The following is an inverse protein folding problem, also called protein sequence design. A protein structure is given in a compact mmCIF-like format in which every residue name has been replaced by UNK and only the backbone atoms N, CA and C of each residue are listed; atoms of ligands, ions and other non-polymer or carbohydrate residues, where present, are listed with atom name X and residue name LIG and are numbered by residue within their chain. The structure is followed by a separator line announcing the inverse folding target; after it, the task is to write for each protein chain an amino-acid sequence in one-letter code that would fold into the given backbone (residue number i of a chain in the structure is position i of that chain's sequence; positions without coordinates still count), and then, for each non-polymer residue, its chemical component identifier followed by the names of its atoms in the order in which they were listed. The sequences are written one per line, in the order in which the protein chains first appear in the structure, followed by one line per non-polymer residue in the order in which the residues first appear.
data_IF_837323955485
#
_entry.id   IF_837323955485
#
_cell.length_a   1.000
_cell.length_b   1.000
_cell.length_c   1.000
_cell.angle_alpha   90.00
_cell.angle_beta   90.00
_cell.angle_gamma   90.00
#
_symmetry.space_group_name_H-M   'P 1'
#
loop_
_entity.id
_entity.type
_entity.pdbx_description
1 polymer ?
#
# COMPACT_ATOMS: atom_id res chain seq x y z
N UNK A 1 -41.10 32.72 -19.73
CA UNK A 1 -39.62 33.29 -19.37
C UNK A 1 -39.54 32.93 -18.14
N UNK A 2 -39.05 31.57 -17.69
CA UNK A 2 -38.70 31.07 -16.57
C UNK A 2 -37.38 30.44 -16.46
N UNK A 3 -36.09 31.26 -15.38
CA UNK A 3 -35.40 30.39 -15.29
C UNK A 3 -34.41 30.80 -13.70
N UNK A 4 -34.71 29.60 -12.89
CA UNK A 4 -33.66 28.93 -12.24
C UNK A 4 -33.13 29.73 -11.27
N UNK A 5 -33.83 29.86 -10.06
CA UNK A 5 -32.65 29.88 -9.07
C UNK A 5 -31.75 28.91 -8.92
N UNK A 6 -30.41 29.90 -9.10
CA UNK A 6 -28.88 28.79 -8.84
C UNK A 6 -28.32 29.27 -7.73
N UNK A 7 -28.66 28.79 -6.62
CA UNK A 7 -27.70 29.18 -5.29
C UNK A 7 -26.08 29.10 -5.52
N UNK A 8 -25.71 30.06 -5.35
CA UNK A 8 -24.15 29.70 -5.73
C UNK A 8 -23.46 30.16 -4.55
N UNK A 9 -23.01 29.57 -3.58
CA UNK A 9 -22.34 29.25 -2.78
C UNK A 9 -20.67 29.15 -2.78
N UNK A 10 -20.26 29.87 -2.56
CA UNK A 10 -18.74 30.56 -2.72
C UNK A 10 -18.32 29.92 -1.65
N UNK A 11 -17.66 28.90 -2.29
CA UNK A 11 -16.80 28.11 -0.96
C UNK A 11 -15.28 28.68 -1.94
N UNK A 12 -14.51 30.19 -1.30
CA UNK A 12 -13.41 29.64 -1.24
C UNK A 12 -12.37 29.16 -0.65
N UNK A 13 -12.24 28.02 -0.72
CA UNK A 13 -10.96 26.84 -0.29
C UNK A 13 -9.65 27.83 -0.44
N UNK A 14 -9.21 28.40 0.24
CA UNK A 14 -7.69 29.26 0.49
C UNK A 14 -7.10 27.50 0.32
N UNK A 15 -6.25 27.64 -0.88
CA UNK A 15 -5.07 26.61 -1.38
C UNK A 15 -4.10 26.50 -0.02
N UNK A 16 -3.80 25.17 0.08
CA UNK A 16 -2.73 24.89 0.14
C UNK A 16 -1.58 23.64 -0.66
N UNK A 17 -1.28 24.98 -1.55
CA UNK A 17 -0.06 24.06 -2.40
C UNK A 17 0.53 23.00 -1.82
N UNK A 18 0.24 22.27 -1.26
CA UNK A 18 1.58 20.73 -1.42
C UNK A 18 1.75 20.44 -2.53
N UNK A 19 2.78 21.43 -3.38
CA UNK A 19 3.26 21.13 -4.42
C UNK A 19 4.66 20.20 -4.62
N UNK A 20 4.35 18.75 -4.69
CA UNK A 20 5.07 17.95 -4.72
C UNK A 20 5.93 18.56 -6.48
N UNK A 21 7.08 18.15 -6.09
CA UNK A 21 8.31 18.77 -7.50
C UNK A 21 7.77 17.89 -8.53
N UNK A 22 7.08 18.59 -10.05
CA UNK A 22 6.45 18.03 -10.94
C UNK A 22 7.09 16.89 -11.57
N UNK A 23 8.36 16.52 -11.17
CA UNK A 23 8.82 15.40 -11.65
C UNK A 23 8.59 14.05 -10.67
N UNK A 24 8.05 13.95 -9.98
CA UNK A 24 7.32 12.48 -9.23
C UNK A 24 6.54 12.52 -9.64
N UNK A 25 5.81 12.65 -10.51
CA UNK A 25 4.66 12.40 -11.58
C UNK A 25 4.71 12.16 -12.93
N UNK A 26 5.94 11.62 -13.21
CA UNK A 26 6.33 10.52 -14.08
C UNK A 26 6.48 9.32 -14.82
N UNK A 27 5.08 8.99 -14.71
CA UNK A 27 4.53 7.79 -15.32
C UNK A 27 4.45 6.21 -14.38
N UNK A 28 4.47 6.44 -13.22
CA UNK A 28 3.49 5.49 -12.00
C UNK A 28 2.69 5.86 -11.60
N UNK A 29 1.43 5.39 -11.75
CA UNK A 29 0.27 5.53 -10.82
C UNK A 29 -0.40 5.40 -9.65
N UNK A 30 0.86 4.36 -8.97
CA UNK A 30 0.69 3.57 -7.74
C UNK A 30 1.23 5.30 -6.86
N UNK A 31 1.97 6.09 -7.53
CA UNK A 31 2.56 7.15 -6.67
C UNK A 31 1.19 8.33 -5.93
N UNK A 32 0.47 8.22 -6.98
CA UNK A 32 -0.57 9.10 -6.74
C UNK A 32 -1.77 9.00 -5.56
N UNK A 33 -1.45 7.28 -4.97
CA UNK A 33 -2.21 6.61 -4.14
C UNK A 33 -1.70 6.81 -2.71
N UNK A 34 -0.34 7.34 -2.86
CA UNK A 34 0.60 7.63 -1.77
C UNK A 34 0.02 9.72 -1.44
N UNK A 35 -0.63 10.33 -2.66
CA UNK A 35 -0.57 11.09 -2.54
C UNK A 35 -1.70 11.23 -1.81
N UNK A 36 -2.76 10.09 -1.47
CA UNK A 36 -4.14 10.74 -1.18
C UNK A 36 -4.07 10.97 0.54
N UNK A 37 -4.89 11.81 0.77
CA UNK A 37 -4.71 12.23 2.23
C UNK A 37 -4.92 10.58 3.43
N UNK A 38 -5.38 9.89 3.11
CA UNK A 38 -5.56 9.30 4.47
C UNK A 38 -4.03 7.97 4.66
N UNK A 39 -3.23 8.18 3.20
CA UNK A 39 -1.45 8.09 3.33
C UNK A 39 -0.46 8.61 3.72
N UNK A 40 -0.96 9.92 4.18
CA UNK A 40 -0.14 10.78 4.91
C UNK A 40 0.80 10.18 5.87
N UNK A 41 0.52 9.38 6.59
CA UNK A 41 1.60 9.17 8.20
C UNK A 41 2.57 7.82 7.11
N UNK A 42 1.88 7.11 5.87
CA UNK A 42 2.74 6.05 5.09
C UNK A 42 3.60 6.95 4.42
N UNK A 43 3.62 7.75 3.77
CA UNK A 43 4.37 9.04 3.19
C UNK A 43 5.52 9.74 3.54
N UNK A 44 5.18 9.93 4.83
CA UNK A 44 5.84 10.55 5.81
C UNK A 44 6.92 9.45 6.52
N UNK A 45 6.66 8.29 6.69
CA UNK A 45 7.62 7.22 6.41
C UNK A 45 8.70 6.86 5.61
N UNK A 46 8.27 6.73 4.55
CA UNK A 46 8.85 7.02 3.52
C UNK A 46 9.84 7.87 2.71
N UNK A 47 9.78 9.10 3.43
CA UNK A 47 10.70 10.40 3.60
C UNK A 47 11.48 9.94 4.54
N UNK A 48 11.74 9.67 5.61
CA UNK A 48 12.24 9.40 6.57
C UNK A 48 13.25 8.29 6.27
N UNK A 49 13.05 7.68 5.48
CA UNK A 49 13.52 6.27 4.71
C UNK A 49 14.58 6.76 3.99
N UNK A 50 14.77 8.11 3.46
CA UNK A 50 15.07 8.43 2.21
C UNK A 50 14.34 7.38 0.95
N UNK A 51 13.49 6.57 1.32
CA UNK A 51 12.39 6.04 -0.37
C UNK A 51 11.66 6.31 -1.05
N UNK A 52 11.02 7.97 -0.85
CA UNK A 52 10.14 8.60 -1.22
C UNK A 52 10.43 8.62 -2.90
N UNK A 53 11.66 8.97 -3.10
CA UNK A 53 12.09 9.48 -4.02
C UNK A 53 12.25 8.47 -4.93
N UNK A 54 12.39 6.90 -4.69
CA UNK A 54 12.81 5.70 -5.39
C UNK A 54 12.12 5.62 -6.85
N UNK A 55 12.74 5.49 -8.11
CA UNK A 55 12.28 5.77 -8.89
C UNK A 55 11.79 4.33 -9.66
N UNK A 56 12.30 3.37 -9.15
CA UNK A 56 11.52 1.50 -9.29
C UNK A 56 10.91 1.38 -8.15
N UNK A 57 10.14 2.25 -7.62
CA UNK A 57 9.15 2.07 -6.47
C UNK A 57 7.94 1.66 -7.40
N UNK A 58 7.13 0.71 -6.70
CA UNK A 58 5.86 0.52 -6.91
C UNK A 58 4.39 0.18 -5.78
N UNK A 59 3.64 0.90 -5.91
CA UNK A 59 3.00 0.46 -4.88
C UNK A 59 1.22 -0.85 -4.85
N UNK A 60 1.69 -1.38 -4.15
CA UNK A 60 0.30 -2.78 -3.94
C UNK A 60 -0.98 -1.77 -3.00
N UNK A 61 -2.14 -2.05 -4.06
CA UNK A 61 -3.38 -1.52 -3.19
C UNK A 61 -4.11 -2.25 -3.82
N UNK A 62 -5.50 -2.52 -2.73
CA UNK A 62 -6.87 -3.09 -3.48
C UNK A 62 -7.64 -2.30 -3.86
N UNK A 63 -7.73 -0.89 -3.66
CA UNK A 63 -8.60 0.27 -4.12
C UNK A 63 -8.76 0.02 -5.78
N UNK A 64 -6.84 0.23 -6.09
CA UNK A 64 -6.46 0.04 -7.25
C UNK A 64 -5.92 -1.24 -8.11
N UNK A 65 -6.50 -2.12 -9.05
CA UNK A 65 -6.59 -3.03 -9.86
C UNK A 65 -4.73 -2.56 -10.57
N UNK A 66 -3.96 -1.76 -10.31
CA UNK A 66 -2.75 -1.76 -10.89
C UNK A 66 -2.08 -3.34 -11.39
N UNK A 67 -2.29 -3.16 -12.91
CA UNK A 67 -1.89 -4.39 -13.00
C UNK A 67 -0.45 -4.16 -13.46
N UNK A 68 0.46 -4.70 -12.33
CA UNK A 68 1.88 -4.34 -12.76
C UNK A 68 2.43 -5.52 -13.33
N UNK A 69 2.85 -5.26 -14.89
CA UNK A 69 3.36 -6.78 -15.66
C UNK A 69 5.00 -7.53 -15.25
N UNK A 70 5.41 -8.34 -15.75
CA UNK A 70 6.46 -9.01 -15.12
C UNK A 70 7.69 -8.22 -15.77
N UNK A 71 7.58 -7.50 -16.70
CA UNK A 71 9.24 -6.33 -17.72
C UNK A 71 8.74 -5.26 -16.33
N UNK A 72 7.81 -4.93 -15.53
CA UNK A 72 7.88 -3.59 -14.50
C UNK A 72 8.33 -4.17 -13.26
N UNK A 73 8.12 -5.57 -12.98
CA UNK A 73 8.44 -5.94 -11.79
C UNK A 73 9.86 -6.52 -11.89
N UNK A 74 10.51 -6.73 -12.78
CA UNK A 74 12.13 -7.23 -12.88
C UNK A 74 12.52 -6.53 -12.31
N UNK A 75 12.47 -4.65 -12.38
CA UNK A 75 13.17 -3.47 -12.23
C UNK A 75 13.27 -3.07 -10.71
N UNK A 76 11.88 -3.73 -9.77
CA UNK A 76 11.67 -2.71 -8.67
C UNK A 76 12.54 -2.78 -7.70
N UNK A 77 13.28 -1.82 -7.06
CA UNK A 77 13.90 -1.80 -5.96
C UNK A 77 12.76 -1.59 -4.78
N UNK A 78 11.50 -1.33 -5.34
CA UNK A 78 10.87 -0.38 -3.71
C UNK A 78 9.33 -0.92 -3.84
N UNK A 79 9.11 -1.71 -3.04
CA UNK A 79 7.50 -2.51 -3.30
C UNK A 79 7.06 -1.52 -1.64
N UNK A 80 6.06 -0.65 -2.01
CA UNK A 80 5.25 -0.19 -0.88
C UNK A 80 3.44 -0.58 -1.09
N UNK A 81 3.65 -1.56 0.44
CA UNK A 81 2.05 -2.36 0.20
C UNK A 81 1.00 -1.69 1.27
N UNK A 82 -0.21 -1.18 0.43
CA UNK A 82 -0.53 -0.09 1.00
C UNK A 82 -2.12 -1.10 2.23
N UNK A 83 -1.50 -2.56 1.90
CA UNK A 83 -2.79 -3.30 2.46
C UNK A 83 -2.37 -3.55 3.79
N UNK A 84 -3.04 -3.25 5.12
CA UNK A 84 -2.27 -3.70 6.56
C UNK A 84 -2.28 -5.38 6.14
N UNK A 85 -1.06 -5.67 6.60
CA UNK A 85 -0.98 -7.54 6.64
C UNK A 85 -1.86 -8.39 7.83
N UNK A 86 -2.39 -7.73 8.52
CA UNK A 86 -2.88 -7.97 9.61
C UNK A 86 -4.53 -8.31 8.30
N UNK A 87 -4.61 -7.51 7.60
CA UNK A 87 -6.27 -7.78 6.86
C UNK A 87 -5.68 -8.74 5.29
N UNK A 88 -4.72 -9.13 5.17
CA UNK A 88 -4.41 -10.36 4.01
C UNK A 88 -5.00 -11.79 4.59
N UNK A 89 -5.38 -12.62 3.54
CA UNK A 89 -6.02 -13.66 3.83
C UNK A 89 -5.16 -14.72 4.17
N UNK A 90 -3.77 -14.73 3.79
CA UNK A 90 -2.62 -15.34 4.20
C UNK A 90 -1.29 -14.64 4.30
N UNK A 91 -0.95 -13.85 5.20
CA UNK A 91 0.04 -12.95 5.21
C UNK A 91 1.38 -13.90 4.64
N UNK A 92 1.73 -14.95 5.27
CA UNK A 92 3.31 -15.84 5.34
C UNK A 92 3.01 -16.39 3.76
N UNK A 93 1.77 -16.93 2.75
CA UNK A 93 2.13 -17.28 1.34
C UNK A 93 2.14 -15.60 0.83
N UNK A 94 1.89 -14.43 0.82
CA UNK A 94 1.85 -13.33 0.41
C UNK A 94 3.14 -12.88 0.27
N UNK A 95 4.08 -12.87 1.73
CA UNK A 95 4.83 -12.01 1.91
C UNK A 95 6.16 -13.21 1.05
N UNK A 96 5.74 -14.39 1.09
CA UNK A 96 6.78 -15.42 0.65
C UNK A 96 6.48 -15.08 -1.13
N UNK A 97 5.08 -14.57 -1.84
CA UNK A 97 4.71 -14.03 -3.22
C UNK A 97 5.88 -13.11 -3.34
N UNK A 98 5.98 -12.50 -2.35
CA UNK A 98 6.43 -10.95 -3.01
C UNK A 98 8.02 -10.82 -2.47
N UNK A 99 8.74 -11.61 -1.65
CA UNK A 99 10.01 -12.63 -1.58
C UNK A 99 10.58 -13.25 -3.14
N UNK A 100 9.41 -13.72 -3.59
CA UNK A 100 9.93 -14.47 -4.79
C UNK A 100 9.66 -13.80 -6.03
N UNK A 101 9.21 -12.50 -6.10
CA UNK A 101 9.37 -11.30 -7.29
C UNK A 101 10.37 -10.65 -6.86
N UNK A 102 10.94 -10.35 -5.97
CA UNK A 102 11.63 -9.36 -5.75
C UNK A 102 12.93 -8.71 -5.77
N UNK A 103 13.72 -9.67 -6.50
CA UNK A 103 15.58 -9.72 -6.33
C UNK A 103 16.10 -9.05 -4.92
N UNK A 104 17.37 -9.70 -5.02
CA UNK A 104 17.98 -9.38 -3.65
C UNK A 104 18.52 -7.41 -3.45
N UNK A 105 18.56 -7.50 -2.29
CA UNK A 105 18.41 -6.02 -1.52
C UNK A 105 17.58 -5.09 -2.16
N UNK A 106 16.23 -5.36 -2.17
CA UNK A 106 14.81 -5.46 -3.40
C UNK A 106 14.36 -4.48 -1.38
N UNK A 107 13.91 -3.30 -0.95
CA UNK A 107 12.38 -2.83 0.13
C UNK A 107 11.33 -3.20 -0.27
N UNK A 108 11.31 -3.65 0.98
CA UNK A 108 9.52 -4.08 0.95
C UNK A 108 9.23 -3.08 2.79
N UNK A 109 8.19 -2.47 1.84
CA UNK A 109 7.48 -1.94 3.05
C UNK A 109 5.85 -1.69 2.93
N UNK A 110 5.53 -1.92 4.48
CA UNK A 110 4.18 -2.18 4.36
C UNK A 110 3.86 -1.26 6.31
N UNK A 111 2.72 -1.96 6.39
CA UNK A 111 2.13 -1.52 7.70
C UNK A 111 1.15 -2.77 8.16
N UNK A 112 0.88 -2.58 9.47
CA UNK A 112 -0.26 -3.35 10.15
C UNK A 112 -0.63 -2.79 11.37
N UNK A 113 -1.83 -3.57 11.83
CA UNK A 113 -2.46 -2.61 13.04
C UNK A 113 -2.20 -3.46 14.42
N UNK A 114 -1.50 -2.99 15.04
CA UNK A 114 -1.25 -4.06 16.57
C UNK A 114 -2.53 -4.32 17.34
N UNK A 115 -2.25 -5.46 17.40
CA UNK A 115 -3.27 -6.41 18.14
C UNK A 115 -3.55 -5.38 19.37
N UNK A 116 -2.50 -5.09 20.52
CA UNK A 116 -2.55 -3.67 21.63
C UNK A 116 -3.23 -2.69 21.24
N UNK A 117 -3.48 -2.19 20.27
CA UNK A 117 -4.79 -1.00 19.55
C UNK A 117 -5.44 -1.23 19.16
N UNK A 118 -6.24 -2.62 18.82
CA UNK A 118 -7.35 -3.26 17.94
C UNK A 118 -8.70 -2.40 18.72
N UNK A 119 -8.73 -2.42 20.13
CA UNK A 119 -9.89 -1.92 20.65
C UNK A 119 -10.30 -0.76 19.97
N UNK A 120 -9.81 0.18 19.30
CA UNK A 120 -10.31 1.75 19.08
C UNK A 120 -10.27 1.93 17.47
N UNK A 121 -9.97 1.19 16.54
CA UNK A 121 -9.27 1.85 14.92
C UNK A 121 -10.49 1.42 14.26
N UNK A 122 -11.82 1.49 14.15
CA UNK A 122 -12.81 1.62 13.29
C UNK A 122 -12.40 2.55 12.23
N UNK A 123 -11.24 2.04 11.41
CA UNK A 123 -11.30 2.74 9.60
C UNK A 123 -12.53 2.59 9.83
N UNK A 124 -13.13 3.57 9.42
CA UNK A 124 -14.58 3.82 9.27
C UNK A 124 -14.64 3.19 7.27
N UNK A 125 -15.19 2.02 7.71
CA UNK A 125 -16.00 1.41 5.89
C UNK A 125 -16.83 2.55 5.48
N UNK A 126 -16.13 3.23 4.33
CA UNK A 126 -17.39 3.54 3.57
C UNK A 126 -17.55 2.88 2.81
N UNK A 127 -18.94 1.85 2.82
CA UNK A 127 -19.29 0.81 1.34
C UNK A 127 -18.37 1.42 -0.15
N UNK A 128 -17.53 0.90 -0.28
CA UNK A 128 -17.05 1.09 -1.74
C UNK A 128 -17.81 -0.01 -2.66
N UNK A 129 -18.66 -0.07 -2.80
CA UNK A 129 -19.07 -0.88 -3.90
C UNK A 129 -18.88 -2.62 -4.11
N UNK A 130 -19.43 -3.15 -3.54
CA UNK A 130 -19.86 -4.84 -4.62
C UNK A 130 -19.72 -5.16 -5.88
N UNK A 131 -19.27 -4.56 -6.76
CA UNK A 131 -18.93 -4.34 -7.55
C UNK A 131 -17.54 -5.05 -8.63
N UNK A 132 -17.50 -6.04 -7.91
CA UNK A 132 -16.10 -6.88 -8.35
C UNK A 132 -16.44 -7.83 -9.23
N UNK A 133 -17.50 -7.97 -9.98
CA UNK A 133 -17.68 -9.11 -10.89
C UNK A 133 -17.23 -9.32 -12.26
N UNK A 134 -15.87 -10.19 -12.33
CA UNK A 134 -16.13 -10.04 -14.05
C UNK A 134 -14.91 -9.58 -14.69
N UNK A 135 -13.91 -9.05 -14.09
CA UNK A 135 -12.61 -9.35 -15.27
C UNK A 135 -11.42 -10.24 -14.50
N UNK A 136 -11.22 -11.40 -15.33
CA UNK A 136 -9.92 -12.44 -14.99
C UNK A 136 -8.68 -11.28 -15.21
N UNK A 137 -8.48 -10.76 -14.19
CA UNK A 137 -6.67 -10.59 -14.05
C UNK A 137 -5.83 -11.62 -14.10
N UNK A 138 -5.52 -11.65 -15.43
CA UNK A 138 -4.30 -12.68 -15.35
C UNK A 138 -2.91 -11.82 -16.09
N UNK A 139 -2.55 -11.85 -15.17
CA UNK A 139 -0.53 -11.59 -15.51
C UNK A 139 -0.25 -12.96 -16.11
N UNK A 140 0.80 -12.46 -17.10
CA UNK A 140 1.18 -13.86 -17.86
C UNK A 140 2.69 -14.67 -16.54
N UNK A 141 2.22 -14.15 -15.41
CA UNK A 141 3.20 -14.76 -14.62
C UNK A 141 2.21 -15.45 -13.51
N UNK A 142 2.50 -16.52 -13.60
CA UNK A 142 1.37 -17.39 -12.14
C UNK A 142 1.40 -16.74 -11.07
N UNK A 143 2.73 -16.05 -10.55
CA UNK A 143 3.22 -15.59 -8.88
C UNK A 143 2.48 -14.11 -8.50
N UNK A 144 2.42 -13.37 -9.58
CA UNK A 144 1.71 -12.19 -9.57
C UNK A 144 0.29 -12.10 -9.53
N UNK A 145 -0.30 -12.97 -10.07
CA UNK A 145 -1.96 -13.55 -10.61
C UNK A 145 -2.40 -13.87 -8.77
N UNK A 146 -1.02 -15.14 -8.16
CA UNK A 146 -1.27 -15.47 -6.61
C UNK A 146 -1.12 -14.23 -5.41
N UNK A 147 -0.31 -13.28 -5.89
CA UNK A 147 -0.11 -12.17 -4.56
C UNK A 147 -1.40 -11.37 -4.82
N UNK A 148 -1.88 -11.38 -6.25
CA UNK A 148 -3.69 -10.56 -6.34
C UNK A 148 -4.53 -11.15 -5.50
N UNK A 149 -4.57 -12.85 -5.46
CA UNK A 149 -5.93 -13.30 -4.89
C UNK A 149 -5.32 -13.58 -3.21
N UNK A 150 -4.27 -13.26 -2.51
CA UNK A 150 -4.24 -12.72 -1.04
C UNK A 150 -4.70 -11.28 -0.60
N UNK A 151 -4.94 -10.35 -1.66
CA UNK A 151 -5.29 -8.97 -1.41
C UNK A 151 -6.45 -8.37 -1.57
N UNK A 152 -7.39 -9.57 -2.32
CA UNK A 152 -8.97 -9.68 -2.54
C UNK A 152 -9.46 -10.37 -1.08
N UNK A 153 -9.08 -10.88 -0.57
CA UNK A 153 -9.59 -11.47 0.89
C UNK A 153 -9.54 -11.13 2.16
N UNK A 154 -10.11 -10.19 2.85
CA UNK A 154 -10.03 -9.21 3.86
C UNK A 154 -10.69 -10.47 5.42
N UNK A 155 -9.12 -10.80 6.06
CA UNK A 155 -9.03 -11.13 7.20
C UNK A 155 -9.02 -10.35 8.45
N UNK A 156 -8.92 -10.64 9.85
CA UNK A 156 -8.75 -9.69 10.66
C UNK A 156 -8.03 -10.39 12.11
N UNK A 157 -6.58 -10.54 11.62
CA UNK A 157 -5.81 -11.17 12.45
C UNK A 157 -5.09 -10.46 13.53
N UNK A 158 -4.91 -10.60 14.48
CA UNK A 158 -4.01 -10.24 15.60
C UNK A 158 -2.74 -10.39 15.53
N UNK A 159 -1.48 -9.12 15.37
CA UNK A 159 -0.70 -9.21 14.88
C UNK A 159 -0.17 -8.47 15.64
N UNK A 160 1.35 -8.56 16.62
CA UNK A 160 2.11 -7.94 17.15
C UNK A 160 3.36 -7.71 16.33
N UNK A 161 4.37 -6.32 16.81
CA UNK A 161 5.35 -6.05 16.23
C UNK A 161 6.55 -7.33 16.03
N UNK A 162 6.54 -8.25 17.02
CA UNK A 162 7.48 -9.54 17.10
C UNK A 162 6.81 -10.95 16.04
N UNK A 163 5.57 -10.95 15.68
CA UNK A 163 4.95 -11.52 15.25
C UNK A 163 5.12 -11.46 13.42
N UNK A 164 5.52 -9.68 12.93
CA UNK A 164 5.74 -9.75 11.75
C UNK A 164 7.14 -9.69 11.77
N UNK A 165 8.37 -9.26 12.09
CA UNK A 165 9.73 -9.27 12.20
C UNK A 165 9.79 -11.03 12.05
N UNK A 166 8.97 -11.59 12.98
CA UNK A 166 9.31 -12.79 12.49
C UNK A 166 8.80 -14.11 11.51
N UNK A 167 7.56 -13.23 11.07
CA UNK A 167 6.79 -13.41 9.51
C UNK A 167 7.77 -12.93 8.66
N UNK A 168 8.60 -12.01 8.54
CA UNK A 168 9.40 -11.41 7.73
C UNK A 168 10.77 -12.08 7.67
N UNK A 169 11.41 -12.19 8.89
CA UNK A 169 12.51 -12.99 9.01
C UNK A 169 12.66 -14.92 8.18
N UNK A 170 11.59 -15.44 8.60
CA UNK A 170 11.76 -16.82 8.45
C UNK A 170 10.83 -17.01 6.56
N UNK A 171 10.39 -15.47 5.90
CA UNK A 171 10.35 -15.72 4.51
C UNK A 171 11.61 -15.15 3.79
N UNK A 172 12.89 -14.75 4.13
CA UNK A 172 13.77 -14.25 3.75
C UNK A 172 14.03 -12.67 3.63
N UNK A 173 13.36 -12.31 4.22
CA UNK A 173 13.99 -10.41 4.68
C UNK A 173 14.46 -10.30 6.11
N UNK A 174 15.28 -9.40 5.52
CA UNK A 174 16.03 -8.47 6.71
C UNK A 174 15.27 -7.16 7.34
N UNK A 175 14.63 -7.39 8.70
CA UNK A 175 13.93 -6.63 9.28
C UNK A 175 14.72 -4.82 9.33
N UNK A 176 14.85 -4.07 9.16
CA UNK A 176 15.64 -2.74 8.72
C UNK A 176 15.03 -1.62 10.11
N UNK A 177 13.97 -0.99 9.78
CA UNK A 177 13.08 -0.58 11.02
C UNK A 177 11.35 -1.24 11.53
N UNK A 178 10.95 -0.69 12.36
CA UNK A 178 9.51 -1.18 13.04
C UNK A 178 9.02 0.02 13.60
N UNK A 179 8.33 0.43 13.06
CA UNK A 179 7.42 2.04 13.35
C UNK A 179 6.58 2.29 13.73
N UNK A 180 5.52 2.84 15.11
CA UNK A 180 4.41 3.18 15.18
C UNK A 180 4.33 4.70 15.23
N UNK A 181 3.95 5.24 13.93
CA UNK A 181 2.72 6.35 13.97
C UNK A 181 1.07 6.42 13.98
N UNK A 182 0.86 7.22 14.87
CA UNK A 182 -0.68 7.65 14.90
C UNK A 182 -1.72 5.94 15.06
N UNK A 183 -1.13 5.28 15.77
CA UNK A 183 -1.46 3.81 16.00
C UNK A 183 -1.26 2.87 14.90
N UNK A 184 -1.29 3.46 13.87
CA UNK A 184 -0.78 2.51 13.11
C UNK A 184 1.26 1.94 12.76
N UNK A 185 1.36 0.78 12.59
CA UNK A 185 3.00 -0.14 12.90
C UNK A 185 3.25 -0.30 11.52
N UNK A 186 4.47 0.71 10.64
CA UNK A 186 5.01 0.22 9.73
C UNK A 186 6.15 -0.16 9.96
N UNK A 187 6.71 -0.84 9.03
CA UNK A 187 8.05 -1.49 8.40
C UNK A 187 8.55 -1.54 7.31
N UNK A 188 9.95 -1.17 7.90
CA UNK A 188 10.57 -1.76 6.51
C UNK A 188 11.40 -2.92 6.53
N UNK A 189 11.66 -3.24 5.43
CA UNK A 189 12.31 -4.68 5.49
C UNK A 189 12.89 -4.88 4.43
N UNK A 190 14.12 -6.28 4.08
CA UNK A 190 14.93 -5.77 2.79
C UNK A 190 15.35 -7.35 2.67
N UNK A 191 14.90 -8.02 1.25
CA UNK A 191 14.90 -8.87 0.38
C UNK A 191 16.23 -9.62 0.63
N UNK A 192 16.57 -10.60 1.50
CA UNK A 192 18.27 -11.03 1.59
C UNK A 192 18.49 -12.02 0.50
#
# INVERSE_FOLDING_TARGET
MRTDLTYNKHITSRGINYGFPQHLVKNNTGIELLTEKRNEDLTNYLEWLNLADDPNLVVLSSLHHYFYDAEEMKNVKTVVNLIPINELRDAKDFIHSIHSILTPKSNFIGFFLDSKNHNSFSLRKNDADKEAVEHGILSKFPIINTLYNFMDSKTNRNLSKRDVRLLLESNGFRVQDITELNKITYFHSQRV
#
